data_IF_989902922297
#
_entry.id   IF_989902922297
#
_cell.length_a   1.000
_cell.length_b   1.000
_cell.length_c   1.000
_cell.angle_alpha   90.00
_cell.angle_beta   90.00
_cell.angle_gamma   90.00
#
_symmetry.space_group_name_H-M   'P 1'
#
loop_
_entity.id
_entity.type
_entity.pdbx_description
1 polymer ?
#
# COMPACT_ATOMS: atom_id res chain seq x y z
N UNK A 1 -8.87 6.38 -8.06
CA UNK A 1 -10.00 6.76 -7.49
C UNK A 1 -9.97 6.80 -5.84
N UNK A 2 -8.48 6.34 -5.05
CA UNK A 2 -8.41 6.33 -3.89
C UNK A 2 -9.39 5.68 -2.68
N UNK A 3 -9.74 4.32 -3.29
CA UNK A 3 -10.82 3.69 -2.81
C UNK A 3 -9.87 2.71 -2.21
N UNK A 4 -9.98 2.22 -1.00
CA UNK A 4 -9.01 0.91 -0.41
C UNK A 4 -10.32 -0.48 -0.76
N UNK A 5 -9.20 -1.27 -0.95
CA UNK A 5 -10.36 -2.89 -1.24
C UNK A 5 -9.64 -3.28 -0.55
N UNK A 6 -10.82 -4.47 -0.45
CA UNK A 6 -10.95 -5.86 0.51
C UNK A 6 -10.09 -6.84 -0.36
N UNK A 7 -8.42 -6.96 -0.76
CA UNK A 7 -7.87 -8.00 -1.58
C UNK A 7 -8.54 -8.97 -2.64
N UNK A 8 -8.96 -7.73 -3.58
CA UNK A 8 -9.94 -8.10 -4.65
C UNK A 8 -9.44 -9.42 -5.41
N UNK A 9 -9.76 -10.90 -5.29
CA UNK A 9 -8.43 -11.80 -6.28
C UNK A 9 -7.46 -11.97 -5.56
N UNK A 10 -7.17 -12.03 -4.42
CA UNK A 10 -6.57 -12.63 -3.39
C UNK A 10 -6.59 -14.45 -3.14
N UNK A 11 -5.54 -15.10 -3.52
CA UNK A 11 -5.84 -16.41 -3.29
C UNK A 11 -4.81 -17.04 -1.71
N UNK A 12 -5.98 -16.60 -0.69
CA UNK A 12 -5.69 -16.78 0.58
C UNK A 12 -4.94 -15.26 0.61
N UNK A 13 -3.56 -15.18 1.48
CA UNK A 13 -2.65 -14.11 1.91
C UNK A 13 -1.62 -13.80 0.28
N UNK A 14 -1.96 -14.11 -0.53
CA UNK A 14 -1.07 -14.15 -1.92
C UNK A 14 -2.04 -12.80 -3.13
N UNK A 15 -2.04 -12.15 -3.58
CA UNK A 15 -2.03 -11.21 -4.66
C UNK A 15 -1.37 -11.29 -5.39
N UNK A 16 -1.57 -12.01 -6.76
CA UNK A 16 -1.26 -12.15 -8.17
C UNK A 16 -1.21 -10.56 -8.71
N UNK A 17 -0.22 -10.31 -8.99
CA UNK A 17 0.55 -8.71 -9.68
C UNK A 17 0.85 -8.70 -11.06
N UNK A 18 -0.57 -8.21 -12.16
CA UNK A 18 -0.39 -8.39 -13.31
C UNK A 18 -0.32 -7.29 -13.95
N UNK A 19 -0.06 -6.71 -15.22
CA UNK A 19 -0.64 -5.36 -15.65
C UNK A 19 -2.28 -4.89 -15.62
N UNK A 20 -2.82 -5.85 -16.30
CA UNK A 20 -3.94 -5.69 -15.97
C UNK A 20 -5.00 -4.93 -14.83
N UNK A 21 -4.26 -5.63 -13.93
CA UNK A 21 -4.39 -5.48 -12.75
C UNK A 21 -4.31 -3.58 -12.07
N UNK A 22 -2.77 -4.01 -12.54
CA UNK A 22 -2.25 -2.34 -11.87
C UNK A 22 -2.19 -1.22 -12.83
N UNK A 23 -2.96 -1.70 -14.29
CA UNK A 23 -3.31 -0.44 -15.03
C UNK A 23 -4.41 -0.11 -15.10
N UNK A 24 -5.54 -0.41 -13.61
CA UNK A 24 -6.16 0.20 -13.27
C UNK A 24 -5.84 1.40 -12.45
N UNK A 25 -4.78 1.44 -11.88
CA UNK A 25 -4.11 2.60 -11.01
C UNK A 25 -3.94 2.15 -10.15
N UNK A 26 -3.53 2.68 -8.93
CA UNK A 26 -2.53 2.33 -7.46
C UNK A 26 -3.65 0.96 -6.91
N UNK A 27 -3.30 0.27 -6.54
CA UNK A 27 -4.28 -0.98 -5.63
C UNK A 27 -4.00 -0.86 -4.21
N UNK A 28 -5.07 0.22 -3.31
CA UNK A 28 -4.65 0.76 -1.68
C UNK A 28 -5.36 -0.81 -0.82
N UNK A 29 -4.28 -1.94 -0.16
CA UNK A 29 -4.77 -2.59 1.07
C UNK A 29 -5.13 -1.78 2.09
N UNK A 30 -6.32 -2.65 2.52
CA UNK A 30 -6.53 -1.95 4.22
C UNK A 30 -5.46 -3.16 5.13
N UNK A 31 -4.93 -2.46 5.96
CA UNK A 31 -3.97 -3.27 6.80
C UNK A 31 -5.01 -3.95 7.59
N UNK A 32 -5.37 -5.46 8.41
CA UNK A 32 -6.41 -5.74 9.24
C UNK A 32 -5.20 -6.30 9.58
N UNK A 33 -4.07 -5.99 10.10
CA UNK A 33 -3.09 -6.83 10.67
C UNK A 33 -2.27 -7.77 10.09
N UNK A 34 -1.62 -7.07 9.06
CA UNK A 34 -0.18 -7.60 8.14
C UNK A 34 0.53 -6.87 8.71
N UNK A 35 1.61 -8.25 9.08
CA UNK A 35 2.63 -7.62 10.15
C UNK A 35 3.83 -7.35 8.74
N UNK A 36 3.61 -8.32 7.72
CA UNK A 36 4.81 -8.35 6.70
C UNK A 36 4.30 -8.40 5.23
N UNK A 37 4.58 -7.85 4.59
CA UNK A 37 3.97 -8.10 2.79
C UNK A 37 5.65 -8.60 1.98
N UNK A 38 5.15 -9.33 1.11
CA UNK A 38 6.42 -9.75 0.72
C UNK A 38 6.08 -9.59 -0.86
N UNK A 39 7.27 -9.22 -1.71
CA UNK A 39 7.31 -8.83 -3.05
C UNK A 39 8.54 -10.06 -3.67
N UNK A 40 7.86 -11.05 -4.32
CA UNK A 40 8.79 -11.97 -4.72
C UNK A 40 7.99 -12.88 -6.43
N UNK A 41 8.86 -13.86 -6.68
CA UNK A 41 8.77 -14.52 -8.14
C UNK A 41 8.82 -15.74 -8.30
N UNK A 42 8.31 -16.90 -8.90
CA UNK A 42 8.83 -18.38 -8.53
C UNK A 42 10.15 -18.11 -9.36
N UNK A 43 9.83 -17.13 -10.10
CA UNK A 43 11.36 -16.97 -11.60
C UNK A 43 12.56 -16.45 -11.43
N UNK A 44 12.87 -15.69 -9.98
CA UNK A 44 13.32 -14.68 -10.10
C UNK A 44 14.08 -15.27 -8.52
N UNK A 45 15.35 -15.28 -8.04
CA UNK A 45 16.18 -15.25 -6.65
C UNK A 45 16.10 -14.57 -5.87
N UNK A 46 16.20 -13.03 -6.32
CA UNK A 46 16.06 -12.02 -5.46
C UNK A 46 14.60 -11.75 -4.93
N UNK A 47 14.25 -11.45 -3.66
CA UNK A 47 12.84 -11.13 -3.43
C UNK A 47 13.01 -10.38 -1.88
N UNK A 48 12.00 -9.41 -1.35
CA UNK A 48 11.99 -8.16 -0.72
C UNK A 48 10.69 -8.59 -0.05
N UNK A 49 10.90 -8.15 1.57
CA UNK A 49 9.80 -8.29 2.83
C UNK A 49 9.98 -7.47 3.37
N UNK A 50 8.85 -6.54 3.63
CA UNK A 50 8.62 -5.19 4.02
C UNK A 50 7.70 -5.81 5.57
N UNK A 51 8.26 -5.43 6.72
CA UNK A 51 7.89 -5.04 8.35
C UNK A 51 6.73 -3.71 8.19
N UNK A 52 5.45 -4.05 7.89
CA UNK A 52 4.72 -3.06 7.91
C UNK A 52 3.39 -2.87 9.03
N UNK A 53 4.41 -3.73 10.23
CA UNK A 53 3.42 -3.28 11.21
C UNK A 53 2.78 -2.23 11.91
N UNK A 54 2.98 -0.92 11.65
CA UNK A 54 2.67 0.37 11.59
C UNK A 54 2.15 0.74 11.09
N UNK A 55 2.03 0.52 9.63
CA UNK A 55 1.27 1.13 8.34
C UNK A 55 -0.44 0.90 8.20
N UNK A 56 -1.02 1.33 8.46
CA UNK A 56 -2.76 0.97 8.01
C UNK A 56 -3.05 0.61 6.75
N UNK A 57 -2.40 0.91 5.79
CA UNK A 57 -2.65 0.61 4.49
C UNK A 57 -1.20 0.15 3.95
N UNK A 58 -1.35 -0.51 2.82
CA UNK A 58 -0.38 -1.04 1.90
C UNK A 58 -0.81 -0.78 -0.12
N UNK A 59 0.17 0.29 -0.40
CA UNK A 59 -0.64 0.57 -1.73
C UNK A 59 0.76 -0.37 -2.96
N UNK A 60 0.03 -0.93 -4.11
CA UNK A 60 0.91 -1.41 -4.98
C UNK A 60 0.88 -0.54 -6.39
N UNK A 61 1.66 -0.33 -6.83
CA UNK A 61 1.68 -0.22 -7.99
C UNK A 61 2.42 -0.18 -9.03
N UNK A 62 2.34 0.53 -10.44
CA UNK A 62 3.29 0.20 -11.45
C UNK A 62 2.79 1.49 -12.49
N UNK A 63 3.79 1.85 -13.45
CA UNK A 63 3.37 2.92 -14.48
C UNK A 63 2.02 2.23 -15.36
N UNK A 64 0.81 3.01 -14.93
CA UNK A 64 0.26 2.40 -16.28
C UNK A 64 -0.37 2.25 -17.66
N UNK A 65 -0.29 1.35 -18.11
CA UNK A 65 -0.31 1.02 -19.59
C UNK A 65 0.73 0.60 -19.86
N UNK A 66 1.75 0.60 -19.32
CA UNK A 66 3.57 0.51 -19.25
C UNK A 66 3.50 -1.00 -19.22
N UNK A 67 4.86 -1.02 -19.66
CA UNK A 67 5.63 -2.68 -19.13
C UNK A 67 6.64 -1.99 -18.12
N UNK A 68 6.64 -1.33 -17.69
CA UNK A 68 7.67 -0.68 -16.65
C UNK A 68 8.68 -1.91 -15.91
N UNK A 69 9.53 -2.39 -15.75
CA UNK A 69 10.46 -3.28 -15.23
C UNK A 69 10.44 -3.10 -13.55
N UNK A 70 9.65 -2.80 -13.01
CA UNK A 70 9.42 -2.64 -11.74
C UNK A 70 8.14 -2.35 -10.92
N UNK A 71 7.63 -2.78 -10.10
CA UNK A 71 6.87 -2.58 -8.93
C UNK A 71 7.00 -1.97 -7.73
N UNK A 72 6.20 -0.98 -7.60
CA UNK A 72 6.13 0.31 -6.46
C UNK A 72 5.04 -0.76 -5.05
N UNK A 73 6.31 -0.81 -3.73
CA UNK A 73 5.09 -1.47 -2.58
C UNK A 73 5.29 -0.78 -1.50
N UNK A 74 4.29 0.41 -0.97
CA UNK A 74 4.18 1.71 -0.81
C UNK A 74 3.76 1.75 0.74
N UNK A 75 3.59 1.46 2.28
CA UNK A 75 3.53 1.55 3.17
C UNK A 75 3.28 2.61 3.49
N UNK A 76 1.41 2.83 3.33
CA UNK A 76 1.05 4.42 4.04
C UNK A 76 0.30 4.45 5.53
N UNK A 77 1.12 5.65 6.13
CA UNK A 77 -0.52 5.71 6.61
C UNK A 77 -0.63 7.16 6.77
N UNK A 78 -2.06 7.45 5.85
CA UNK A 78 -2.49 8.32 5.15
C UNK A 78 -3.00 7.62 3.76
N UNK A 79 -4.22 8.61 3.05
CA UNK A 79 -4.76 7.95 1.89
C UNK A 79 -4.85 9.15 0.67
N UNK A 80 -5.03 8.76 -0.44
CA UNK A 80 -5.16 9.44 -1.23
C UNK A 80 -6.74 10.97 -0.88
N UNK A 81 -6.57 11.63 -1.34
CA UNK A 81 -8.01 12.37 -1.42
C UNK A 81 -9.40 11.47 -2.16
N UNK A 82 -10.47 11.36 -1.49
CA UNK A 82 -11.64 10.84 -2.32
C UNK A 82 -12.36 11.57 -3.45
N UNK A 83 -12.20 11.30 -4.57
CA UNK A 83 -12.81 11.60 -5.69
C UNK A 83 -14.09 13.09 -5.61
N UNK A 84 -14.46 13.98 -4.56
CA UNK A 84 -15.49 14.55 -4.43
C UNK A 84 -14.85 16.28 -3.52
N UNK A 85 -15.61 16.92 -2.94
CA UNK A 85 -15.50 18.59 -2.69
C UNK A 85 -14.35 18.58 -2.08
N UNK A 86 -13.45 19.49 -1.83
CA UNK A 86 -12.52 19.45 -0.82
C UNK A 86 -12.76 19.34 0.43
N UNK A 87 -11.77 18.31 1.17
CA UNK A 87 -12.23 17.63 2.35
C UNK A 87 -11.15 18.39 3.56
N UNK A 88 -11.89 18.41 4.76
CA UNK A 88 -10.97 18.95 5.56
C UNK A 88 -10.14 17.89 6.29
N UNK A 89 -9.08 18.45 6.50
CA UNK A 89 -7.65 17.31 7.43
C UNK A 89 -8.20 17.07 8.19
N UNK A 90 -8.46 17.49 8.91
CA UNK A 90 -9.39 17.25 10.55
C UNK A 90 -9.96 16.05 10.71
N UNK A 91 -10.98 15.65 9.25
CA UNK A 91 -11.88 14.99 9.09
C UNK A 91 -11.08 13.47 8.19
N UNK A 92 -10.13 14.38 7.26
CA UNK A 92 -9.87 13.07 6.06
C UNK A 92 -9.77 11.92 6.33
N UNK A 93 -9.96 10.74 5.70
CA UNK A 93 -9.66 9.39 6.04
C UNK A 93 -8.51 9.30 5.95
N UNK A 94 -7.54 8.34 7.08
CA UNK A 94 -6.07 8.23 6.78
C UNK A 94 -5.46 9.69 7.12
N UNK A 95 -5.94 10.42 7.69
CA UNK A 95 -4.82 11.48 8.58
C UNK A 95 -4.92 11.08 10.04
N UNK A 96 -3.76 11.50 10.28
CA UNK A 96 -3.54 11.64 12.21
C UNK A 96 -3.54 12.88 11.98
N UNK A 97 -4.35 13.74 13.65
CA UNK A 97 -4.17 14.77 14.16
C UNK A 97 -3.69 14.32 15.42
N UNK A 98 -2.67 15.24 15.40
CA UNK A 98 -1.61 15.92 16.33
C UNK A 98 -1.84 16.81 17.51
N UNK A 99 -1.81 16.72 18.94
CA UNK A 99 -1.98 17.78 19.59
C UNK A 99 -0.70 18.56 19.82
N UNK A 100 -0.98 20.21 20.16
CA UNK A 100 0.11 20.64 20.55
C UNK A 100 1.05 19.83 20.99
N UNK A 101 2.28 19.50 20.94
CA UNK A 101 3.55 19.08 21.46
C UNK A 101 3.65 17.32 21.51
N UNK A 102 2.59 17.06 20.73
CA UNK A 102 2.51 15.40 20.28
C UNK A 102 3.42 14.92 19.12
N UNK A 103 3.48 13.67 19.53
CA UNK A 103 4.34 13.07 18.20
C UNK A 103 4.19 11.60 17.68
N UNK A 104 3.95 11.31 16.62
CA UNK A 104 4.04 10.06 16.25
C UNK A 104 5.01 9.06 15.57
N UNK A 105 5.56 8.12 15.87
CA UNK A 105 6.61 7.61 15.69
C UNK A 105 5.91 6.15 14.42
N UNK A 106 6.58 5.97 13.21
CA UNK A 106 6.51 4.90 13.18
C UNK A 106 8.27 4.30 12.12
N UNK A 107 7.85 2.93 12.15
CA UNK A 107 8.92 2.00 11.85
C UNK A 107 8.77 1.05 10.61
N UNK A 108 9.59 0.98 10.08
CA UNK A 108 9.63 -0.16 8.67
C UNK A 108 10.66 -0.95 8.56
N UNK A 109 11.11 -2.12 8.42
CA UNK A 109 12.08 -3.04 7.73
C UNK A 109 11.61 -3.29 6.55
N UNK A 110 12.96 -3.52 5.61
CA UNK A 110 13.12 -3.66 4.28
C UNK A 110 14.20 -4.89 4.15
N UNK A 111 13.56 -6.14 4.22
CA UNK A 111 14.64 -7.49 4.35
C UNK A 111 14.87 -7.77 3.02
N UNK A 112 15.79 -8.36 2.56
CA UNK A 112 16.56 -8.61 0.92
C UNK A 112 16.66 -10.17 1.10
N UNK A 113 16.06 -10.81 0.21
CA UNK A 113 16.46 -12.42 -0.01
C UNK A 113 16.64 -12.38 -1.55
#
# INVERSE_FOLDING_TARGET
NGAVEDMPGAEGNRLPLTHDRLDGGLVILANSGIAKATLASPHHDHSISLDISDFPYLTIWSPEHKKAPFIAVEPFDGLPDQACEPTDWYTKLGNTTLSAGDNKQLALKVERH
#
